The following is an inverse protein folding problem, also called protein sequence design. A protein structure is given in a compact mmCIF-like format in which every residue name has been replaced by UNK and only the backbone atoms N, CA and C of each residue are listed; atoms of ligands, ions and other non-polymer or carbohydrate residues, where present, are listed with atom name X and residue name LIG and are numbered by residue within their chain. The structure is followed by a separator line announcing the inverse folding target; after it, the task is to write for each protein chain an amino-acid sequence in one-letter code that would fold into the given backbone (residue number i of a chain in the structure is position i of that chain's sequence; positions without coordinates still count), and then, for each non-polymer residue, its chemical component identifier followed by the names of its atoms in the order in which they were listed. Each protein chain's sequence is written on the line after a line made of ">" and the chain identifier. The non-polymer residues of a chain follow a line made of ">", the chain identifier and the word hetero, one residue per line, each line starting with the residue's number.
data_IF_567723053120
#
_entry.id   IF_567723053120
#
_cell.length_a   1.000
_cell.length_b   1.000
_cell.length_c   1.000
_cell.angle_alpha   90.00
_cell.angle_beta   90.00
_cell.angle_gamma   90.00
#
_symmetry.space_group_name_H-M   'P 1'
#
loop_
_entity.id
_entity.type
_entity.pdbx_description
1 polymer ?
#
# COMPACT_ATOMS: atom_id res chain seq x y z
N UNK A 1 -40.86 -41.60 48.28
CA UNK A 1 -42.17 -41.32 46.85
C UNK A 1 -41.30 -39.58 46.29
N UNK A 2 -40.82 -39.83 45.07
CA UNK A 2 -40.63 -38.93 44.21
C UNK A 2 -38.95 -37.86 44.22
N UNK A 3 -38.24 -37.54 43.39
CA UNK A 3 -38.55 -37.37 41.62
C UNK A 3 -36.64 -37.50 41.01
N UNK A 4 -37.20 -37.73 39.76
CA UNK A 4 -35.81 -37.86 38.83
C UNK A 4 -35.50 -36.24 38.86
N UNK A 5 -33.99 -36.24 38.46
CA UNK A 5 -33.52 -35.26 36.99
C UNK A 5 -32.31 -36.28 36.72
N UNK A 6 -31.98 -37.15 35.53
CA UNK A 6 -30.93 -37.34 35.09
C UNK A 6 -29.90 -36.87 34.67
N UNK A 7 -28.36 -36.83 35.12
CA UNK A 7 -27.20 -37.37 34.30
C UNK A 7 -27.38 -38.73 33.88
N UNK A 8 -27.47 -39.45 32.64
CA UNK A 8 -25.75 -39.14 32.11
C UNK A 8 -26.28 -39.07 30.41
N UNK A 9 -24.77 -39.39 29.77
CA UNK A 9 -24.35 -40.39 28.81
C UNK A 9 -23.22 -40.26 27.82
N UNK A 10 -22.32 -40.04 28.33
CA UNK A 10 -20.78 -39.94 27.51
C UNK A 10 -21.04 -41.62 26.64
N UNK A 11 -21.70 -42.20 25.68
CA UNK A 11 -21.52 -43.21 25.13
C UNK A 11 -20.44 -43.14 23.38
N UNK A 12 -19.69 -42.57 23.67
CA UNK A 12 -18.87 -43.29 22.11
C UNK A 12 -19.01 -44.36 21.78
N UNK A 13 -19.44 -44.56 20.45
CA UNK A 13 -19.38 -45.62 19.85
C UNK A 13 -18.33 -45.49 18.72
N UNK A 14 -17.39 -46.33 18.36
CA UNK A 14 -16.31 -45.61 17.53
C UNK A 14 -16.58 -45.61 15.78
N UNK A 15 -15.73 -44.97 14.87
CA UNK A 15 -15.64 -45.12 13.60
C UNK A 15 -14.59 -45.22 13.40
N UNK A 16 -13.85 -45.69 12.87
CA UNK A 16 -12.57 -45.79 12.40
C UNK A 16 -11.69 -44.58 11.86
N UNK A 17 -10.59 -44.21 12.71
CA UNK A 17 -9.78 -43.10 12.24
C UNK A 17 -8.68 -43.78 10.58
N UNK A 18 -8.74 -43.56 9.89
CA UNK A 18 -8.10 -43.20 8.61
C UNK A 18 -7.77 -41.65 8.21
N UNK A 19 -6.58 -41.45 8.61
CA UNK A 19 -5.19 -40.49 8.24
C UNK A 19 -5.46 -40.60 6.78
N UNK A 20 -5.36 -39.84 6.02
CA UNK A 20 -4.35 -39.49 4.70
C UNK A 20 -3.90 -38.30 5.04
N UNK A 21 -2.76 -38.59 5.34
CA UNK A 21 -1.49 -38.08 3.93
C UNK A 21 -1.55 -37.72 3.48
N UNK A 22 -2.04 -37.03 2.04
CA UNK A 22 -1.70 -36.66 1.58
C UNK A 22 -1.37 -35.36 0.50
N UNK A 23 -0.06 -35.09 0.66
CA UNK A 23 0.98 -34.69 0.19
C UNK A 23 1.09 -34.76 -1.23
N UNK A 24 0.16 -35.28 -2.24
CA UNK A 24 0.18 -35.50 -3.25
C UNK A 24 -1.22 -35.03 -4.57
N UNK A 25 -1.56 -33.81 -4.56
CA UNK A 25 -2.09 -33.18 -6.09
C UNK A 25 -1.65 -31.77 -6.52
N UNK A 26 -0.87 -31.61 -7.03
CA UNK A 26 -0.12 -30.89 -7.74
C UNK A 26 -0.58 -31.55 -9.24
N UNK A 27 -1.73 -30.37 -9.67
CA UNK A 27 -1.35 -29.91 -11.21
C UNK A 27 -2.86 -29.32 -11.48
N UNK A 28 -2.27 -27.65 -12.15
CA UNK A 28 -2.89 -27.12 -13.24
C UNK A 28 -4.46 -27.13 -13.19
N UNK A 29 -5.15 -26.06 -12.06
CA UNK A 29 -6.36 -25.21 -12.27
C UNK A 29 -6.27 -23.56 -12.43
N UNK A 30 -6.17 -22.83 -13.30
CA UNK A 30 -6.48 -22.01 -12.73
C UNK A 30 -8.18 -21.32 -12.70
N UNK A 31 -8.68 -21.82 -10.87
CA UNK A 31 -10.23 -21.86 -11.09
C UNK A 31 -10.43 -20.24 -10.40
N UNK A 32 -11.16 -19.97 -10.95
CA UNK A 32 -11.96 -18.34 -11.04
C UNK A 32 -12.61 -18.74 -9.72
N UNK A 33 -12.78 -17.59 -8.55
CA UNK A 33 -13.47 -17.53 -7.68
C UNK A 33 -14.85 -17.34 -8.09
N UNK A 34 -16.02 -17.65 -8.61
CA UNK A 34 -17.24 -16.91 -8.69
C UNK A 34 -18.16 -18.19 -8.56
N UNK A 35 -18.23 -19.22 -8.53
CA UNK A 35 -19.03 -20.04 -9.05
C UNK A 35 -19.92 -20.96 -7.32
N UNK A 36 -21.06 -20.47 -7.04
CA UNK A 36 -21.56 -20.87 -5.98
C UNK A 36 -21.39 -20.17 -4.35
N UNK A 37 -22.06 -19.18 -4.33
CA UNK A 37 -21.55 -18.74 -2.78
C UNK A 37 -22.94 -18.42 -1.85
N UNK A 38 -23.75 -19.16 -1.51
CA UNK A 38 -24.23 -18.97 -0.37
C UNK A 38 -23.44 -18.37 1.16
N UNK A 39 -24.46 -17.23 1.21
CA UNK A 39 -23.53 -16.67 2.92
C UNK A 39 -24.23 -17.88 3.65
N UNK A 40 -23.48 -18.41 4.81
CA UNK A 40 -23.73 -19.24 5.59
C UNK A 40 -24.37 -18.26 6.67
N UNK A 41 -25.51 -18.58 7.40
CA UNK A 41 -25.41 -17.58 8.88
C UNK A 41 -24.47 -17.88 10.26
N UNK A 42 -24.22 -17.09 10.50
CA UNK A 42 -22.66 -16.87 11.44
C UNK A 42 -22.43 -17.78 12.52
N UNK A 43 -23.32 -18.96 12.47
CA UNK A 43 -23.01 -20.13 13.03
C UNK A 43 -22.45 -21.21 12.38
N UNK A 44 -22.28 -21.30 11.18
CA UNK A 44 -21.70 -22.54 10.31
C UNK A 44 -20.41 -21.87 9.32
N UNK A 45 -19.52 -20.74 9.57
CA UNK A 45 -18.20 -20.34 9.27
C UNK A 45 -17.00 -20.50 9.71
N UNK A 46 -16.02 -21.48 9.65
CA UNK A 46 -15.13 -21.58 9.98
C UNK A 46 -14.10 -19.94 9.54
N UNK A 47 -14.29 -19.29 10.32
CA UNK A 47 -13.29 -17.94 9.48
C UNK A 47 -11.54 -17.92 10.36
N UNK A 48 -10.86 -18.12 9.14
CA UNK A 48 -9.38 -18.23 9.77
C UNK A 48 -8.79 -16.41 9.73
N UNK A 49 -8.26 -16.04 10.60
CA UNK A 49 -7.98 -14.64 10.94
C UNK A 49 -6.41 -14.56 10.52
N UNK A 50 -5.52 -13.74 9.47
CA UNK A 50 -4.56 -13.66 9.08
C UNK A 50 -3.99 -12.40 9.67
N UNK A 51 -3.37 -12.17 10.58
CA UNK A 51 -2.46 -10.80 10.79
C UNK A 51 -1.61 -10.43 11.66
N UNK A 52 -1.39 -9.79 12.07
CA UNK A 52 -0.39 -9.71 12.99
C UNK A 52 -0.74 -9.66 14.40
N UNK A 53 -0.84 -9.87 15.68
CA UNK A 53 -1.23 -10.04 16.96
C UNK A 53 -1.55 -8.55 17.92
N UNK A 54 -0.92 -7.92 16.61
CA UNK A 54 -0.38 -6.25 17.17
C UNK A 54 -1.75 -5.31 16.63
N UNK A 55 -2.32 -5.61 15.84
CA UNK A 55 -3.05 -5.16 14.93
C UNK A 55 -4.37 -6.12 14.25
N UNK A 56 -5.75 -5.30 13.98
CA UNK A 56 -6.73 -5.75 13.42
C UNK A 56 -6.35 -7.00 12.20
N UNK A 57 -6.88 -8.20 12.14
CA UNK A 57 -6.73 -9.04 10.78
C UNK A 57 -6.78 -8.29 9.60
N UNK A 58 -5.51 -8.63 8.73
CA UNK A 58 -5.18 -7.61 7.22
C UNK A 58 -5.98 -9.36 6.35
N UNK A 59 -6.23 -10.08 6.46
CA UNK A 59 -6.91 -10.98 5.51
C UNK A 59 -7.72 -12.07 6.48
N UNK A 60 -8.79 -12.61 6.20
CA UNK A 60 -9.68 -13.46 6.40
C UNK A 60 -10.21 -14.28 5.46
N UNK A 61 -9.69 -15.70 5.76
CA UNK A 61 -10.31 -16.51 5.33
C UNK A 61 -11.73 -17.07 5.74
N UNK A 62 -12.73 -16.87 4.52
CA UNK A 62 -14.33 -17.63 4.60
C UNK A 62 -14.47 -18.69 4.07
N UNK A 63 -15.22 -19.99 4.81
CA UNK A 63 -15.66 -21.16 3.92
C UNK A 63 -16.89 -21.30 4.05
N UNK A 64 -17.32 -21.59 2.98
CA UNK A 64 -19.14 -21.85 2.97
C UNK A 64 -19.17 -23.15 3.33
N UNK A 65 -20.43 -23.36 3.10
CA UNK A 65 -20.98 -25.14 3.66
C UNK A 65 -20.99 -25.72 2.42
N UNK A 66 -20.26 -25.63 1.62
CA UNK A 66 -19.94 -25.78 0.24
C UNK A 66 -18.44 -25.96 0.05
N UNK A 67 -17.71 -25.86 1.26
CA UNK A 67 -16.11 -25.66 1.16
C UNK A 67 -15.83 -24.81 0.17
N UNK A 68 -16.74 -23.69 -0.07
CA UNK A 68 -16.08 -22.54 -1.00
C UNK A 68 -14.96 -21.07 -0.07
N UNK A 69 -13.48 -21.41 -0.48
CA UNK A 69 -12.74 -20.62 0.43
C UNK A 69 -13.35 -19.07 -0.04
N UNK A 70 -13.94 -17.99 0.52
CA UNK A 70 -13.40 -16.55 -0.03
C UNK A 70 -12.51 -16.09 0.71
N UNK A 71 -11.33 -15.43 -0.01
CA UNK A 71 -10.06 -14.59 0.30
C UNK A 71 -11.16 -13.25 0.28
N UNK A 72 -10.96 -12.28 2.13
CA UNK A 72 -11.18 -11.12 1.80
C UNK A 72 -9.79 -10.79 2.62
N UNK A 73 -8.97 -9.80 2.38
CA UNK A 73 -7.87 -8.82 2.46
C UNK A 73 -8.11 -7.36 2.35
N UNK A 74 -7.52 -7.08 3.68
CA UNK A 74 -7.90 -5.39 4.03
C UNK A 74 -7.71 -4.53 2.89
N UNK A 75 -6.63 -4.68 2.07
CA UNK A 75 -6.17 -3.71 1.14
C UNK A 75 -7.10 -3.68 -0.33
N UNK A 76 -7.75 -5.10 -0.77
CA UNK A 76 -8.19 -5.00 -1.79
C UNK A 76 -9.69 -4.33 -1.51
N UNK A 77 -10.39 -4.72 -0.37
CA UNK A 77 -11.32 -4.26 0.26
C UNK A 77 -11.25 -2.39 0.20
N UNK A 78 -10.46 -2.12 0.62
CA UNK A 78 -10.45 -0.46 0.44
C UNK A 78 -9.93 0.31 -1.25
N UNK A 79 -9.42 -0.80 -1.60
CA UNK A 79 -9.26 -0.01 -3.66
C UNK A 79 -10.58 -0.33 -4.01
N UNK A 80 -11.28 -1.34 -3.60
CA UNK A 80 -12.56 -1.87 -4.21
C UNK A 80 -13.62 -1.08 -4.12
N UNK A 81 -14.05 -0.37 -2.77
CA UNK A 81 -14.78 0.13 -1.89
C UNK A 81 -15.56 1.02 -2.85
N UNK A 82 -16.65 1.30 -2.82
CA UNK A 82 -17.35 2.49 -4.07
C UNK A 82 -16.98 2.24 -5.55
N UNK A 83 -16.20 1.25 -5.94
CA UNK A 83 -15.66 1.55 -7.03
C UNK A 83 -15.95 0.18 -7.91
N UNK A 84 -16.09 -0.64 -7.34
CA UNK A 84 -16.42 -1.85 -7.95
C UNK A 84 -17.96 -1.83 -8.29
N UNK A 85 -18.94 -1.41 -8.20
CA UNK A 85 -20.41 -1.49 -8.75
C UNK A 85 -20.54 -0.30 -9.53
N UNK A 86 -19.67 0.96 -9.71
CA UNK A 86 -19.33 1.17 -10.89
C UNK A 86 -18.43 1.08 -12.01
N UNK A 87 -17.34 0.09 -11.80
CA UNK A 87 -17.01 -0.25 -12.56
C UNK A 87 -17.56 -1.67 -13.26
N UNK A 88 -18.48 -1.97 -12.79
CA UNK A 88 -19.32 -3.28 -13.16
C UNK A 88 -19.95 -2.75 -14.11
N UNK A 89 -21.13 -1.18 -13.43
CA UNK A 89 -21.95 -0.96 -14.71
C UNK A 89 -21.26 -0.19 -15.56
N UNK A 90 -20.56 -0.05 -15.93
CA UNK A 90 -19.90 1.00 -17.00
C UNK A 90 -19.50 2.19 -16.95
N UNK A 91 -19.66 2.98 -15.32
CA UNK A 91 -19.22 4.02 -14.74
C UNK A 91 -18.10 4.41 -14.97
N UNK A 92 -17.86 5.85 -15.11
CA UNK A 92 -16.11 6.23 -15.03
C UNK A 92 -16.05 6.13 -13.41
N UNK A 93 -15.55 4.90 -13.35
CA UNK A 93 -15.43 4.46 -11.66
C UNK A 93 -13.45 5.15 -11.62
N UNK A 94 -12.57 4.92 -12.46
CA UNK A 94 -11.32 5.77 -12.12
C UNK A 94 -10.67 7.04 -11.41
N UNK A 95 -12.27 7.64 -12.19
CA UNK A 95 -12.32 9.34 -11.91
C UNK A 95 -12.34 9.37 -10.33
N UNK A 96 -13.43 8.85 -9.93
CA UNK A 96 -13.90 8.56 -8.15
C UNK A 96 -13.10 7.16 -7.40
N UNK A 97 -12.17 6.23 -7.88
CA UNK A 97 -10.81 5.79 -7.66
C UNK A 97 -10.35 6.59 -6.69
N UNK A 98 -9.79 6.73 -5.08
CA UNK A 98 -8.82 7.45 -4.33
C UNK A 98 -7.64 6.66 -4.88
N UNK A 99 -7.65 5.65 -4.48
CA UNK A 99 -6.38 4.59 -5.41
C UNK A 99 -5.51 4.72 -6.46
N UNK A 100 -6.67 4.94 -6.86
CA UNK A 100 -6.12 5.74 -8.76
C UNK A 100 -6.01 6.69 -8.84
N UNK A 101 -5.88 8.15 -8.22
CA UNK A 101 -5.31 9.24 -7.67
C UNK A 101 -4.31 9.44 -6.85
N UNK A 102 -4.43 8.67 -6.04
CA UNK A 102 -3.03 8.42 -5.19
C UNK A 102 -1.99 7.88 -5.97
N UNK A 103 -2.24 7.11 -6.97
CA UNK A 103 -0.82 6.61 -7.69
C UNK A 103 -0.81 7.22 -8.73
N UNK A 104 -1.85 8.29 -9.53
CA UNK A 104 -1.46 9.38 -10.66
C UNK A 104 -0.57 10.52 -9.93
N UNK A 105 -1.00 10.49 -8.55
CA UNK A 105 0.20 11.64 -7.95
C UNK A 105 1.70 10.90 -7.29
N UNK A 106 1.64 9.89 -6.86
CA UNK A 106 2.87 8.89 -6.72
C UNK A 106 3.59 9.05 -8.02
N UNK A 107 3.18 8.83 -9.31
CA UNK A 107 4.08 8.74 -10.30
C UNK A 107 4.29 10.19 -10.78
N UNK A 108 3.14 11.26 -10.71
CA UNK A 108 4.03 12.33 -10.94
C UNK A 108 5.35 12.98 -9.92
N UNK A 109 4.83 12.45 -8.35
CA UNK A 109 6.51 12.71 -7.43
C UNK A 109 7.00 12.65 -8.08
N UNK A 110 7.46 10.49 -8.03
CA UNK A 110 8.00 10.05 -8.30
C UNK A 110 9.44 10.71 -9.47
N UNK A 111 8.41 10.63 -10.66
CA UNK A 111 9.07 11.36 -11.77
C UNK A 111 9.44 12.78 -11.79
N UNK A 112 9.27 14.00 -10.82
CA UNK A 112 9.82 14.55 -10.55
C UNK A 112 11.07 14.82 -9.71
N UNK A 113 10.79 13.54 -8.68
CA UNK A 113 12.25 12.64 -7.98
C UNK A 113 13.28 12.81 -9.31
N UNK A 114 12.81 11.83 -9.95
CA UNK A 114 14.31 11.34 -10.91
C UNK A 114 14.86 13.02 -11.86
N UNK A 115 13.65 13.57 -12.41
CA UNK A 115 14.22 14.67 -13.21
C UNK A 115 15.07 15.59 -11.91
N UNK A 116 14.85 15.72 -10.60
CA UNK A 116 15.33 16.55 -9.60
C UNK A 116 16.74 16.27 -9.57
N UNK A 117 17.09 14.55 -9.42
CA UNK A 117 18.15 13.78 -8.96
C UNK A 117 19.40 14.14 -10.68
N UNK A 118 18.55 14.08 -11.95
CA UNK A 118 19.37 14.25 -13.01
C UNK A 118 19.92 15.35 -12.87
N UNK A 119 19.37 16.71 -12.04
CA UNK A 119 19.51 18.06 -12.41
C UNK A 119 20.56 17.94 -11.68
N UNK A 120 20.41 17.80 -10.05
CA UNK A 120 21.65 17.63 -9.17
C UNK A 120 23.07 17.03 -10.02
N UNK A 121 23.18 15.89 -10.07
CA UNK A 121 24.14 15.49 -10.51
C UNK A 121 24.41 15.60 -12.10
N UNK A 122 24.09 16.32 -12.95
CA UNK A 122 24.49 17.68 -13.82
C UNK A 122 25.05 18.24 -13.32
N UNK A 123 24.42 19.31 -12.50
CA UNK A 123 25.04 20.22 -11.78
C UNK A 123 26.25 20.17 -10.53
N UNK A 124 26.56 18.84 -10.33
CA UNK A 124 28.00 18.50 -9.20
C UNK A 124 28.55 18.25 -10.09
N UNK A 125 29.03 17.78 -11.44
CA UNK A 125 29.82 17.57 -12.50
C UNK A 125 30.31 19.03 -12.97
N UNK A 126 29.15 19.56 -13.59
CA UNK A 126 29.50 20.99 -13.83
C UNK A 126 29.96 22.24 -13.60
N UNK A 127 29.42 22.31 -11.28
CA UNK A 127 29.89 23.18 -10.91
C UNK A 127 31.01 23.17 -10.57
N UNK A 128 32.20 22.38 -10.40
CA UNK A 128 33.45 21.57 -10.41
C UNK A 128 34.24 23.11 -11.66
N UNK A 129 33.69 23.24 -12.65
CA UNK A 129 34.07 23.57 -14.03
C UNK A 129 33.55 24.84 -13.97
N UNK A 130 32.36 25.56 -13.65
CA UNK A 130 31.77 26.82 -13.79
C UNK A 130 31.95 27.78 -12.77
N UNK A 131 31.90 26.83 -11.56
CA UNK A 131 32.07 27.76 -10.03
C UNK A 131 33.27 28.97 -10.49
N UNK A 132 34.56 28.85 -11.43
CA UNK A 132 35.36 29.56 -11.92
C UNK A 132 34.75 30.55 -12.77
N UNK A 133 33.84 30.58 -13.39
CA UNK A 133 33.31 31.70 -14.37
C UNK A 133 31.97 32.28 -14.45
N UNK A 134 30.63 32.18 -13.78
CA UNK A 134 29.76 32.72 -13.58
C UNK A 134 29.06 32.71 -12.40
N UNK A 135 28.57 33.45 -11.27
CA UNK A 135 28.02 33.59 -10.45
C UNK A 135 26.43 33.43 -10.09
N UNK A 136 25.73 32.77 -11.67
CA UNK A 136 24.25 32.90 -11.93
C UNK A 136 23.71 31.38 -11.47
N UNK A 137 22.29 32.18 -10.83
CA UNK A 137 21.76 31.53 -10.15
C UNK A 137 20.44 30.85 -10.49
N UNK A 138 20.95 29.58 -11.40
CA UNK A 138 19.89 28.81 -12.24
C UNK A 138 19.85 27.45 -11.67
N UNK A 139 20.34 27.15 -10.92
CA UNK A 139 20.44 25.73 -10.02
C UNK A 139 19.16 25.59 -9.24
N UNK A 140 18.28 26.56 -8.67
CA UNK A 140 17.90 26.43 -7.80
C UNK A 140 16.05 26.33 -8.97
N UNK A 141 16.04 26.84 -9.71
CA UNK A 141 14.53 26.22 -10.58
C UNK A 141 14.95 24.75 -11.60
N UNK A 142 16.47 24.21 -11.31
CA UNK A 142 16.57 23.06 -12.17
C UNK A 142 16.06 22.01 -11.49
N UNK A 143 16.78 22.18 -10.16
CA UNK A 143 16.92 21.16 -9.42
C UNK A 143 15.71 20.85 -8.28
N UNK A 144 16.14 22.31 -7.18
CA UNK A 144 15.17 22.02 -6.31
C UNK A 144 13.79 22.53 -6.39
N UNK A 145 13.21 22.72 -7.60
CA UNK A 145 11.68 23.05 -7.95
C UNK A 145 11.18 21.71 -8.33
N UNK A 146 11.72 20.85 -9.52
CA UNK A 146 11.09 19.65 -10.10
C UNK A 146 11.47 18.83 -8.23
N UNK A 147 12.00 18.95 -7.34
CA UNK A 147 12.37 18.30 -6.08
C UNK A 147 11.37 18.61 -5.14
N UNK A 148 10.74 20.06 -4.72
CA UNK A 148 9.93 20.63 -3.91
C UNK A 148 8.05 20.22 -4.53
N UNK A 149 8.12 20.61 -6.04
CA UNK A 149 6.98 20.02 -6.52
C UNK A 149 6.97 18.36 -6.51
N UNK A 150 7.71 17.42 -6.43
CA UNK A 150 7.50 16.06 -6.51
C UNK A 150 7.22 15.42 -4.84
N UNK A 151 7.71 16.15 -3.91
CA UNK A 151 7.50 16.43 -2.12
C UNK A 151 5.83 16.82 -2.37
N UNK A 152 5.19 17.81 -2.84
CA UNK A 152 4.29 18.47 -2.65
C UNK A 152 3.08 17.16 -3.31
N UNK A 153 3.55 16.33 -4.29
CA UNK A 153 2.44 16.25 -5.25
C UNK A 153 2.84 14.40 -4.04
N UNK A 154 4.03 14.24 -3.47
CA UNK A 154 4.21 12.47 -2.45
C UNK A 154 3.58 12.90 -1.17
N UNK A 155 3.57 13.94 -0.93
CA UNK A 155 2.02 14.72 0.35
C UNK A 155 0.81 14.20 0.04
N UNK A 156 0.05 14.67 -1.10
CA UNK A 156 -0.84 14.53 -1.36
C UNK A 156 -1.59 13.06 -1.75
N UNK A 157 -0.40 12.04 -2.73
CA UNK A 157 -0.61 10.96 -2.51
C UNK A 157 -0.84 10.29 -1.35
N UNK A 158 0.02 10.37 -0.36
CA UNK A 158 -0.46 9.89 1.35
C UNK A 158 -1.74 10.57 1.74
N UNK A 159 -1.87 12.35 1.53
CA UNK A 159 -3.44 12.49 1.60
C UNK A 159 -4.38 11.59 1.51
N UNK A 160 -4.18 11.21 0.11
CA UNK A 160 -5.20 10.75 -0.68
C UNK A 160 -5.62 8.99 0.01
N UNK A 161 -4.10 8.53 0.17
CA UNK A 161 -4.45 7.33 0.71
C UNK A 161 -5.01 7.12 2.46
N UNK A 162 -4.67 7.79 2.98
CA UNK A 162 -5.23 8.27 4.09
C UNK A 162 -6.84 8.54 4.35
N UNK A 163 -6.84 9.46 3.34
CA UNK A 163 -8.57 9.75 3.09
C UNK A 163 -9.00 8.51 2.37
N UNK A 164 -8.61 7.50 1.69
CA UNK A 164 -9.22 5.96 1.59
C UNK A 164 -9.23 5.30 2.98
N UNK A 165 -8.51 5.38 3.91
CA UNK A 165 -7.82 4.38 4.83
C UNK A 165 -9.27 4.64 5.68
N UNK A 166 -9.74 6.02 5.88
CA UNK A 166 -11.13 6.87 6.61
C UNK A 166 -11.93 6.24 6.15
N UNK A 167 -12.51 6.51 5.27
CA UNK A 167 -13.57 6.01 4.45
C UNK A 167 -13.74 4.85 3.58
N UNK A 168 -12.71 4.24 4.04
CA UNK A 168 -12.80 2.20 3.97
C UNK A 168 -14.27 2.11 5.06
N UNK A 169 -15.29 0.89 4.26
CA UNK A 169 -16.41 0.49 5.66
C UNK A 169 -15.69 -0.47 6.66
N UNK A 170 -15.85 -0.34 7.71
CA UNK A 170 -15.46 -0.91 8.88
C UNK A 170 -15.78 -1.97 9.29
N UNK A 171 -17.41 -2.31 8.59
CA UNK A 171 -18.21 -2.82 8.73
C UNK A 171 -18.29 -4.15 7.70
N UNK A 172 -17.41 -5.61 8.60
CA UNK A 172 -17.42 -6.58 7.03
C UNK A 172 -18.58 -7.06 6.84
N UNK A 173 -19.74 -7.24 7.51
CA UNK A 173 -20.92 -7.53 7.42
C UNK A 173 -21.75 -6.88 6.17
N UNK A 174 -21.67 -5.66 6.49
CA UNK A 174 -21.99 -4.47 6.13
C UNK A 174 -21.07 -4.16 4.15
N UNK A 175 -20.36 -4.67 4.37
CA UNK A 175 -18.99 -4.91 3.06
C UNK A 175 -19.30 -6.23 2.39
N UNK A 176 -19.94 -7.28 2.71
CA UNK A 176 -20.61 -8.76 2.57
C UNK A 176 -21.52 -8.12 1.92
N UNK A 177 -22.35 -7.53 2.44
CA UNK A 177 -24.03 -7.46 1.09
C UNK A 177 -23.62 -6.42 0.57
N UNK A 178 -22.66 -5.40 0.72
CA UNK A 178 -22.75 -4.60 -0.87
C UNK A 178 -21.93 -5.53 -1.86
N UNK A 179 -20.74 -6.13 -1.39
CA UNK A 179 -19.84 -7.21 -2.54
C UNK A 179 -20.93 -7.76 -2.82
N UNK A 180 -21.99 -8.71 -2.49
CA UNK A 180 -22.40 -9.89 -2.95
C UNK A 180 -23.56 -9.44 -3.36
N UNK A 181 -24.44 -8.37 -3.16
CA UNK A 181 -25.53 -7.80 -3.85
C UNK A 181 -25.42 -6.70 -4.81
N UNK A 182 -24.50 -6.31 -5.05
CA UNK A 182 -23.95 -5.52 -5.78
C UNK A 182 -24.70 -3.94 -5.58
N UNK A 183 -24.80 -3.85 -4.12
CA UNK A 183 -26.07 -2.61 -4.54
C UNK A 183 -24.77 -1.03 -4.26
N UNK A 184 -25.82 -0.04 -4.00
CA UNK A 184 -24.77 1.01 -4.67
C UNK A 184 -24.62 1.48 -2.93
N UNK A 185 -23.13 1.98 -3.17
CA UNK A 185 -22.44 1.58 -1.78
C UNK A 185 -23.22 3.78 -1.20
N UNK A 186 -24.13 3.62 -0.20
CA UNK A 186 -24.13 4.49 1.05
C UNK A 186 -22.91 5.07 1.96
N UNK A 187 -22.32 5.62 1.41
CA UNK A 187 -20.94 6.13 2.73
C UNK A 187 -21.29 7.76 2.44
N UNK A 188 -21.61 8.40 3.75
CA UNK A 188 -21.23 9.85 3.75
C UNK A 188 -19.84 9.98 4.11
N UNK A 189 -19.21 10.63 2.89
CA UNK A 189 -17.72 10.81 3.75
C UNK A 189 -17.06 11.85 4.64
N UNK A 190 -15.79 10.87 5.49
CA UNK A 190 -15.38 11.08 6.50
C UNK A 190 -14.17 12.07 6.44
N UNK A 191 -14.04 12.94 6.82
CA UNK A 191 -12.92 13.76 6.79
C UNK A 191 -11.82 13.67 7.99
N UNK A 192 -12.00 12.86 9.25
CA UNK A 192 -11.32 12.64 10.15
C UNK A 192 -11.51 11.19 10.81
N UNK A 193 -10.92 10.28 11.22
CA UNK A 193 -11.23 9.30 11.90
C UNK A 193 -9.98 8.56 12.76
N UNK A 194 -10.62 7.87 13.61
CA UNK A 194 -9.09 7.50 14.49
C UNK A 194 -9.41 5.79 14.45
N UNK A 195 -8.37 5.06 14.11
CA UNK A 195 -8.56 3.40 14.04
C UNK A 195 -7.09 3.10 14.70
N UNK A 196 -6.68 3.26 15.84
CA UNK A 196 -5.02 2.54 16.22
C UNK A 196 -5.39 1.29 16.43
N UNK A 197 -6.37 0.41 16.14
CA UNK A 197 -5.99 -0.78 15.88
C UNK A 197 -5.83 -1.45 14.95
N UNK A 198 -5.71 -0.46 13.30
CA UNK A 198 -5.51 -0.62 12.25
C UNK A 198 -3.91 -0.44 11.69
N UNK A 199 -3.42 -1.47 11.17
CA UNK A 199 -1.90 -1.26 10.71
C UNK A 199 -2.09 -0.43 9.33
N UNK A 200 -3.06 -0.63 8.78
CA UNK A 200 -3.10 1.09 7.44
C UNK A 200 -3.76 1.90 7.71
N UNK A 201 -4.46 2.28 9.06
CA UNK A 201 -4.16 3.47 9.48
C UNK A 201 -2.34 3.94 10.04
N UNK A 202 -1.89 3.17 10.76
CA UNK A 202 -0.65 4.07 11.28
C UNK A 202 0.72 4.10 9.84
N UNK A 203 0.41 2.92 9.02
CA UNK A 203 0.77 3.18 7.22
C UNK A 203 0.87 4.87 7.03
N UNK A 204 -0.39 5.32 6.16
CA UNK A 204 -1.05 6.22 5.82
C UNK A 204 -0.37 7.50 7.05
N UNK A 205 -0.84 7.59 8.28
CA UNK A 205 -0.46 8.54 9.21
C UNK A 205 0.81 8.78 9.24
N UNK A 206 1.94 7.92 9.39
CA UNK A 206 3.64 8.13 8.92
C UNK A 206 4.05 8.21 7.67
N UNK A 207 2.89 7.29 6.36
CA UNK A 207 3.38 8.19 5.33
C UNK A 207 3.18 9.95 5.30
N UNK A 208 2.29 10.27 5.96
CA UNK A 208 1.81 11.94 5.92
C UNK A 208 2.59 12.40 6.77
N UNK A 209 2.94 12.07 7.90
CA UNK A 209 4.11 12.47 8.70
C UNK A 209 4.96 12.62 7.83
N UNK A 210 5.89 11.72 7.58
CA UNK A 210 7.27 11.91 7.20
C UNK A 210 7.11 12.57 5.28
N UNK A 211 6.09 12.33 4.60
CA UNK A 211 6.19 13.21 3.40
C UNK A 211 5.51 14.96 3.82
N UNK A 212 5.16 14.99 4.71
CA UNK A 212 5.20 16.65 5.23
C UNK A 212 6.99 17.11 5.40
N UNK A 213 7.29 16.23 6.30
CA UNK A 213 8.99 16.41 6.63
C UNK A 213 9.37 16.95 5.40
N UNK A 214 9.56 16.06 4.81
CA UNK A 214 9.75 15.82 3.20
C UNK A 214 9.67 17.90 2.23
N UNK A 215 8.21 17.92 2.36
CA UNK A 215 8.17 18.96 1.74
C UNK A 215 8.22 20.82 2.84
N UNK A 216 8.54 20.21 4.22
CA UNK A 216 9.60 21.36 4.98
C UNK A 216 10.43 21.42 4.64
N UNK A 217 11.39 20.25 4.43
CA UNK A 217 12.86 20.21 3.88
C UNK A 217 13.24 20.54 2.78
N UNK A 218 12.64 20.40 1.79
CA UNK A 218 12.34 20.92 0.15
C UNK A 218 12.10 22.75 0.09
N UNK A 219 10.52 22.95 1.23
CA UNK A 219 10.53 24.03 0.88
C UNK A 219 11.51 25.21 1.32
N UNK A 220 12.00 24.93 2.70
CA UNK A 220 13.08 25.55 3.28
C UNK A 220 14.56 25.99 2.50
N UNK A 221 15.00 24.71 1.59
CA UNK A 221 16.16 24.90 0.85
C UNK A 221 15.27 25.75 -0.07
N UNK A 222 14.38 25.60 -0.92
CA UNK A 222 13.83 26.55 -2.12
C UNK A 222 13.88 28.25 -1.57
N UNK A 223 13.52 28.50 -0.18
CA UNK A 223 13.16 30.12 0.45
C UNK A 223 14.59 30.22 0.65
N UNK A 224 15.48 29.15 1.05
CA UNK A 224 17.15 30.29 0.95
C UNK A 224 17.80 30.37 0.10
N UNK A 225 17.23 29.62 -1.11
CA UNK A 225 17.98 30.07 -2.57
C UNK A 225 19.33 30.06 -2.21
N UNK A 226 20.39 29.81 -1.50
CA UNK A 226 21.84 29.74 -1.76
C UNK A 226 22.55 29.12 -2.99
N UNK A 227 23.43 29.99 -3.05
CA UNK A 227 23.91 29.56 -4.25
C UNK A 227 24.29 28.15 -4.06
N UNK A 228 25.32 27.96 -2.79
CA UNK A 228 26.12 26.93 -2.40
C UNK A 228 25.32 25.49 -1.74
N UNK A 229 23.89 25.96 -1.38
CA UNK A 229 23.01 24.91 -1.12
C UNK A 229 21.88 24.35 -1.85
N UNK A 230 22.07 23.20 -2.55
CA UNK A 230 20.87 22.61 -3.20
C UNK A 230 20.83 20.93 -3.34
N UNK A 231 19.65 20.58 -4.20
CA UNK A 231 19.72 19.34 -4.18
C UNK A 231 19.36 18.50 -3.28
N UNK A 232 19.81 17.81 -2.75
CA UNK A 232 19.22 16.27 -1.99
C UNK A 232 20.66 16.50 -1.09
N UNK A 233 21.90 16.07 -1.58
CA UNK A 233 23.31 15.99 -1.04
C UNK A 233 24.13 16.95 -0.90
N UNK A 234 24.03 17.86 -2.27
CA UNK A 234 24.73 19.51 -2.19
C UNK A 234 24.14 20.24 -1.09
N UNK A 235 24.35 19.98 0.35
CA UNK A 235 23.71 20.67 1.37
C UNK A 235 24.70 20.82 2.40
N UNK A 236 25.07 21.90 2.72
CA UNK A 236 26.26 21.74 4.12
C UNK A 236 25.42 21.83 5.36
N UNK A 237 26.13 21.29 6.15
CA UNK A 237 26.18 20.53 7.59
C UNK A 237 26.97 21.61 8.79
N UNK A 238 27.49 22.51 8.13
CA UNK A 238 28.09 23.52 9.54
C UNK A 238 27.30 24.61 9.62
N UNK A 239 26.09 24.40 9.51
CA UNK A 239 25.46 25.96 9.74
C UNK A 239 24.24 24.84 11.09
N UNK A 240 23.84 25.35 11.91
CA UNK A 240 22.85 24.65 12.81
C UNK A 240 21.13 25.06 12.10
N UNK A 241 21.51 25.86 11.45
CA UNK A 241 19.87 26.27 10.61
C UNK A 241 19.34 25.39 9.53
N UNK A 242 21.23 24.78 9.01
CA UNK A 242 20.64 23.95 7.92
C UNK A 242 20.32 22.68 8.21
N UNK A 243 20.86 22.13 9.48
CA UNK A 243 20.75 21.04 10.39
C UNK A 243 18.83 20.84 11.20
N UNK A 244 18.53 21.95 11.81
CA UNK A 244 17.51 21.64 11.86
C UNK A 244 15.95 22.04 10.75
N UNK A 245 16.48 22.84 9.65
CA UNK A 245 15.99 23.05 9.01
C UNK A 245 15.50 22.13 7.51
N UNK A 246 16.80 21.44 7.52
CA UNK A 246 16.96 20.43 6.05
C UNK A 246 17.19 19.02 6.58
N UNK A 247 18.33 19.07 7.05
CA UNK A 247 18.34 17.55 7.62
C UNK A 247 17.75 16.88 8.88
N UNK A 248 17.41 17.10 9.47
CA UNK A 248 16.37 16.78 10.87
C UNK A 248 14.96 16.59 10.46
N UNK A 249 14.27 17.10 9.60
CA UNK A 249 13.22 16.73 8.55
C UNK A 249 13.28 15.80 8.01
N UNK A 250 14.35 15.91 6.88
CA UNK A 250 14.49 14.95 6.19
C UNK A 250 15.23 13.19 6.47
N UNK A 251 16.41 13.53 7.08
CA UNK A 251 16.03 11.91 8.04
C UNK A 251 15.36 11.86 8.99
N UNK A 252 14.48 12.35 9.38
CA UNK A 252 13.44 11.93 10.08
C UNK A 252 12.32 11.79 9.31
N UNK A 253 11.96 12.49 7.87
CA UNK A 253 10.68 11.96 7.14
C UNK A 253 10.98 10.46 6.44
N UNK A 254 12.36 10.83 6.05
CA UNK A 254 12.40 9.29 5.79
C UNK A 254 12.83 7.64 6.66
N UNK A 255 12.95 8.21 7.01
CA UNK A 255 12.50 7.04 8.78
C UNK A 255 11.12 6.91 8.92
N UNK A 256 10.39 7.74 8.59
CA UNK A 256 9.11 7.67 9.17
C UNK A 256 8.23 7.11 7.72
N UNK A 257 9.09 7.00 6.76
CA UNK A 257 8.50 6.94 5.13
C UNK A 257 9.02 5.47 5.20
N UNK A 258 10.13 5.13 5.19
CA UNK A 258 10.36 3.39 5.58
C UNK A 258 9.56 2.89 6.76
N UNK A 259 9.28 3.33 7.68
CA UNK A 259 8.23 2.99 8.32
C UNK A 259 7.06 2.37 7.93
N UNK A 260 6.42 3.53 7.71
CA UNK A 260 5.12 3.15 6.53
C UNK A 260 5.16 2.10 5.86
N UNK A 261 6.21 2.47 4.48
CA UNK A 261 6.28 1.23 3.73
C UNK A 261 6.58 0.05 3.92
N UNK A 262 7.10 -0.68 5.24
CA UNK A 262 7.36 -1.50 5.66
C UNK A 262 6.17 -1.90 6.79
N UNK A 263 5.30 -1.36 7.50
CA UNK A 263 3.68 -1.67 7.73
C UNK A 263 2.77 -1.56 6.58
N UNK A 264 3.13 -1.26 5.23
CA UNK A 264 1.91 -1.55 4.21
C UNK A 264 2.62 -2.95 3.91
N UNK A 265 4.09 -3.09 3.83
CA UNK A 265 4.62 -4.66 3.28
C UNK A 265 3.92 -5.67 4.00
N UNK A 266 4.37 -5.67 5.59
CA UNK A 266 3.91 -6.24 6.17
C UNK A 266 1.97 -6.71 6.51
N UNK A 267 1.38 -5.42 6.10
CA UNK A 267 -0.22 -5.99 5.92
C UNK A 267 -0.11 -7.23 4.49
N UNK A 268 0.36 -6.98 3.45
CA UNK A 268 0.27 -7.83 2.58
C UNK A 268 0.61 -8.89 2.46
N UNK A 269 1.96 -9.13 3.29
CA UNK A 269 2.87 -10.46 3.52
C UNK A 269 2.04 -11.17 5.13
N UNK A 270 1.57 -10.45 5.99
CA UNK A 270 0.57 -10.73 7.24
C UNK A 270 1.02 -11.11 8.15
N UNK A 271 2.41 -11.48 8.06
CA UNK A 271 4.02 -11.67 9.12
C UNK A 271 4.84 -10.57 9.07
N UNK A 272 5.33 -9.71 10.23
CA UNK A 272 6.67 -9.70 10.12
C UNK A 272 7.75 -9.44 9.36
N UNK A 273 7.72 -10.98 9.36
CA UNK A 273 9.30 -11.58 8.52
C UNK A 273 8.62 -12.70 8.14
N UNK A 274 8.52 -12.14 6.52
CA UNK A 274 8.70 -13.36 5.49
C UNK A 274 8.77 -12.54 4.36
N UNK A 275 8.88 -13.10 3.19
CA UNK A 275 9.43 -13.21 1.96
C UNK A 275 8.68 -14.01 1.11
N UNK A 276 7.36 -13.30 0.64
CA UNK A 276 6.06 -13.76 -0.61
C UNK A 276 6.33 -13.29 -1.71
N UNK A 277 6.85 -13.44 -2.56
CA UNK A 277 7.04 -12.94 -3.83
C UNK A 277 6.15 -13.18 -4.75
N UNK A 278 5.03 -13.85 -4.24
CA UNK A 278 4.04 -14.54 -5.25
C UNK A 278 2.89 -13.66 -6.10
N UNK A 279 2.27 -12.64 -5.46
CA UNK A 279 1.41 -11.64 -5.97
C UNK A 279 2.00 -10.45 -6.43
N UNK A 280 1.01 -9.73 -7.16
CA UNK A 280 1.32 -8.49 -7.76
C UNK A 280 1.34 -7.16 -6.06
N UNK A 281 0.48 -7.47 -5.04
CA UNK A 281 0.60 -6.77 -4.39
C UNK A 281 1.68 -6.86 -3.65
N UNK A 282 2.02 -7.90 -3.14
CA UNK A 282 4.00 -8.18 -2.96
C UNK A 282 4.58 -7.14 -3.67
N UNK A 283 4.77 -7.08 -5.24
CA UNK A 283 5.99 -6.37 -5.66
C UNK A 283 5.55 -5.00 -5.76
N UNK A 284 4.39 -4.49 -5.95
CA UNK A 284 3.92 -3.22 -5.45
C UNK A 284 4.48 -2.59 -4.22
N UNK A 285 4.07 -2.92 -2.68
CA UNK A 285 4.56 -3.02 -1.90
C UNK A 285 6.00 -3.18 -1.20
N UNK A 286 6.86 -3.70 -1.78
CA UNK A 286 8.12 -4.53 -1.80
C UNK A 286 8.80 -3.37 -2.64
N UNK A 287 8.34 -3.22 -3.32
CA UNK A 287 9.56 -2.12 -4.29
C UNK A 287 9.19 -0.70 -3.74
N UNK A 288 8.10 -0.28 -3.34
CA UNK A 288 7.78 0.99 -2.47
C UNK A 288 8.82 0.91 -1.10
N UNK A 289 8.70 -0.51 -0.04
CA UNK A 289 9.76 -0.26 1.16
C UNK A 289 10.82 -0.37 0.34
N UNK A 290 11.51 -1.33 -0.73
CA UNK A 290 13.16 -0.51 -1.24
C UNK A 290 13.13 0.83 -1.62
N UNK A 291 12.41 1.46 -2.38
CA UNK A 291 11.96 2.94 -2.79
C UNK A 291 12.49 3.87 -1.74
N UNK A 292 12.24 3.30 -0.15
CA UNK A 292 12.19 4.36 0.81
C UNK A 292 13.45 3.84 1.64
N UNK A 293 13.54 2.67 1.89
CA UNK A 293 14.62 1.84 1.64
C UNK A 293 16.36 2.98 1.40
N UNK A 294 16.32 3.13 0.18
CA UNK A 294 16.97 3.52 -0.62
C UNK A 294 16.96 5.25 -0.32
N UNK A 295 15.88 6.42 0.28
CA UNK A 295 15.86 7.23 0.40
C UNK A 295 16.64 7.33 2.26
N UNK A 296 16.11 6.35 2.90
CA UNK A 296 16.85 6.24 4.48
C UNK A 296 18.35 6.59 4.02
N UNK A 297 18.97 5.08 3.53
CA UNK A 297 19.73 5.05 3.35
C UNK A 297 20.72 5.90 2.62
N UNK A 298 20.33 6.95 1.73
CA UNK A 298 20.90 8.09 1.15
C UNK A 298 21.05 9.44 2.28
N UNK A 299 19.62 9.22 3.11
CA UNK A 299 19.76 10.29 4.30
C UNK A 299 20.64 10.05 5.41
N UNK A 300 21.20 9.04 5.72
CA UNK A 300 21.75 7.97 6.94
C UNK A 300 23.54 8.21 6.83
N UNK A 301 23.82 7.93 5.27
CA UNK A 301 25.15 8.34 4.80
C UNK A 301 25.22 9.96 4.88
N UNK A 302 24.19 10.91 4.83
CA UNK A 302 24.53 11.89 4.46
C UNK A 302 24.61 12.67 5.64
N UNK A 303 23.59 12.41 6.46
CA UNK A 303 22.99 12.83 7.91
C UNK A 303 24.41 12.61 9.04
N UNK A 304 25.38 11.39 8.97
CA UNK A 304 26.11 11.23 10.06
C UNK A 304 27.32 11.23 9.65
N UNK A 305 28.14 12.36 10.17
CA UNK A 305 29.38 13.04 9.42
C UNK A 305 30.40 12.14 9.06
N UNK A 306 30.97 11.17 10.52
CA UNK A 306 31.71 10.52 9.65
C UNK A 306 31.84 9.69 8.04
N UNK A 307 30.22 9.69 7.91
CA UNK A 307 29.85 8.88 6.81
C UNK A 307 30.04 9.90 5.58
N UNK A 308 29.44 10.74 5.87
CA UNK A 308 29.47 12.18 5.11
C UNK A 308 31.26 12.49 4.45
N UNK A 309 32.01 12.25 5.04
CA UNK A 309 33.58 12.30 4.89
C UNK A 309 34.00 10.87 3.97
N UNK A 310 33.26 9.59 4.56
CA UNK A 310 33.80 8.46 3.86
C UNK A 310 32.98 8.07 2.17
N UNK A 311 31.97 8.72 2.57
CA UNK A 311 31.14 8.05 1.11
C UNK A 311 31.59 9.00 -0.46
N UNK A 312 31.74 8.78 -1.20
CA UNK A 312 31.56 10.04 -2.26
C UNK A 312 30.39 10.43 -2.67
N UNK A 313 29.95 11.24 -3.23
CA UNK A 313 28.74 12.48 -3.65
C UNK A 313 27.76 11.30 -4.54
N UNK A 314 28.34 10.33 -5.06
CA UNK A 314 28.07 9.28 -6.39
C UNK A 314 27.63 8.25 -5.25
N UNK A 315 27.89 7.85 -4.06
CA UNK A 315 27.98 6.69 -2.77
C UNK A 315 26.27 7.10 -2.02
N UNK A 316 26.38 8.61 -1.99
CA UNK A 316 24.85 9.26 -1.41
C UNK A 316 23.85 9.33 -2.65
N UNK A 317 24.27 9.75 -3.54
CA UNK A 317 23.45 9.20 -4.69
C UNK A 317 22.57 8.06 -5.34
N UNK A 318 23.08 7.33 -5.24
CA UNK A 318 22.89 6.08 -5.85
C UNK A 318 21.48 5.21 -5.19
N UNK A 319 21.96 5.40 -3.65
CA UNK A 319 20.33 4.74 -3.26
C UNK A 319 19.46 5.52 -3.30
N UNK A 320 19.22 7.18 -3.29
CA UNK A 320 18.04 7.64 -3.72
C UNK A 320 17.79 8.02 -5.21
N UNK A 321 18.23 8.16 -6.21
CA UNK A 321 17.93 7.66 -7.33
C UNK A 321 17.57 5.92 -7.95
N UNK A 322 18.29 4.71 -7.21
CA UNK A 322 17.77 4.33 -7.75
C UNK A 322 16.06 3.67 -6.37
N UNK A 323 16.08 4.44 -5.32
CA UNK A 323 14.82 4.90 -4.82
C UNK A 323 13.47 5.11 -5.17
N UNK A 324 14.33 5.97 -6.15
CA UNK A 324 13.20 7.00 -7.32
C UNK A 324 12.19 5.77 -8.34
N UNK A 325 13.39 5.67 -9.04
CA UNK A 325 13.37 4.79 -9.87
C UNK A 325 12.40 3.22 -9.57
N UNK A 326 12.63 2.67 -8.53
CA UNK A 326 11.69 1.62 -7.42
C UNK A 326 10.47 2.07 -7.12
N UNK A 327 9.90 3.48 -6.63
CA UNK A 327 8.99 3.87 -6.15
C UNK A 327 8.27 4.01 -7.61
N UNK A 328 8.84 4.80 -8.98
CA UNK A 328 7.91 4.84 -10.19
C UNK A 328 7.52 3.52 -10.66
N UNK A 329 8.27 2.57 -10.64
CA UNK A 329 7.95 0.78 -10.44
C UNK A 329 6.32 0.61 -10.12
N UNK A 330 6.99 0.92 -8.87
CA UNK A 330 5.79 0.26 -7.85
C UNK A 330 4.54 1.76 -7.62
N UNK A 331 4.54 2.65 -8.29
CA UNK A 331 3.56 3.07 -8.68
C UNK A 331 2.99 3.06 -9.72
N UNK A 332 3.39 2.62 -10.92
CA UNK A 332 2.94 1.92 -12.10
C UNK A 332 1.97 0.88 -11.91
N UNK A 333 3.06 -0.43 -11.05
CA UNK A 333 2.08 -1.67 -10.72
C UNK A 333 1.01 -1.60 -10.13
N UNK A 334 0.97 -0.56 -8.61
CA UNK A 334 -0.11 0.03 -8.36
C UNK A 334 -1.45 0.51 -9.19
N UNK A 335 -1.25 1.08 -10.27
CA UNK A 335 -2.21 0.85 -11.65
C UNK A 335 -2.49 -0.43 -11.51
N UNK A 336 -1.43 -0.80 -12.42
CA UNK A 336 -2.21 -2.18 -13.25
C UNK A 336 -2.74 -2.89 -11.60
N UNK A 337 -2.14 -3.24 -10.72
CA UNK A 337 -2.86 -3.61 -9.44
C UNK A 337 -4.51 -3.47 -9.17
N UNK A 338 -4.62 -1.75 -9.78
CA UNK A 338 -6.31 -1.65 -9.36
C UNK A 338 -6.89 -2.24 -10.91
N UNK A 339 -6.47 -2.11 -11.72
CA UNK A 339 -7.16 -2.79 -13.29
C UNK A 339 -7.17 -4.32 -12.98
N UNK A 340 -6.50 -4.81 -12.29
CA UNK A 340 -6.62 -6.48 -12.26
C UNK A 340 -7.66 -6.68 -11.24
N UNK A 341 -8.04 -5.64 -10.27
CA UNK A 341 -8.29 -5.52 -8.97
C UNK A 341 -10.19 -5.46 -9.77
N UNK A 342 -10.34 -5.09 -10.24
CA UNK A 342 -11.41 -4.29 -11.17
C UNK A 342 -11.96 -4.91 -12.68
N UNK A 343 -11.32 -6.49 -12.73
CA UNK A 343 -11.83 -7.13 -14.01
C UNK A 343 -12.74 -7.53 -13.99
N UNK A 344 -13.73 -7.78 -14.71
CA UNK A 344 -15.42 -8.24 -14.92
C UNK A 344 -15.36 -9.66 -14.42
N UNK A 345 -14.60 -10.94 -14.70
CA UNK A 345 -14.49 -11.91 -14.60
C UNK A 345 -14.32 -12.36 -12.96
N UNK A 346 -13.52 -11.28 -11.90
CA UNK A 346 -13.54 -11.25 -10.77
C UNK A 346 -14.47 -10.63 -9.74
N UNK A 347 -15.48 -10.29 -10.45
CA UNK A 347 -16.86 -9.99 -10.06
C UNK A 347 -17.75 -11.23 -9.48
N UNK A 348 -18.42 -11.43 -8.10
CA UNK A 348 -18.90 -12.45 -7.89
C UNK A 348 -20.15 -12.28 -8.59
N UNK A 349 -20.88 -11.37 -8.90
CA UNK A 349 -21.90 -11.76 -9.85
C UNK A 349 -21.43 -12.07 -11.47
N UNK A 350 -20.01 -12.06 -11.88
CA UNK A 350 -20.25 -13.07 -13.53
C UNK A 350 -20.74 -14.10 -13.39
N UNK A 351 -20.13 -15.05 -12.07
CA UNK A 351 -20.90 -16.38 -12.25
C UNK A 351 -22.38 -16.32 -12.33
N UNK A 352 -23.34 -15.64 -11.67
CA UNK A 352 -24.59 -15.35 -11.69
C UNK A 352 -25.09 -15.31 -12.91
N UNK A 353 -24.38 -14.53 -13.66
CA UNK A 353 -25.27 -13.70 -15.53
C UNK A 353 -25.03 -15.45 -16.44
N UNK A 354 -23.96 -15.98 -15.84
CA UNK A 354 -23.38 -17.40 -16.68
C UNK A 354 -24.28 -18.31 -16.69
N UNK A 355 -24.60 -18.53 -15.31
CA UNK A 355 -25.86 -20.03 -15.45
C UNK A 355 -26.97 -19.13 -15.38
N UNK A 356 -28.01 -18.92 -16.51
CA UNK A 356 -29.02 -18.45 -17.00
C UNK A 356 -30.52 -19.67 -15.97
N UNK A 357 -29.80 -20.23 -14.90
CA UNK A 357 -30.24 -20.72 -14.04
C UNK A 357 -30.19 -19.67 -12.40
N UNK A 358 -31.30 -19.02 -12.63
CA UNK A 358 -30.92 -18.35 -11.14
C UNK A 358 -30.85 -19.15 -10.18
N UNK A 359 -30.67 -18.92 -8.65
CA UNK A 359 -30.40 -19.22 -7.50
C UNK A 359 -31.29 -20.65 -7.34
N UNK A 360 -30.52 -21.58 -7.20
CA UNK A 360 -30.86 -23.18 -6.68
C UNK A 360 -31.78 -23.83 -7.75
N UNK A 361 -32.02 -23.92 -8.95
CA UNK A 361 -32.88 -24.94 -9.83
C UNK A 361 -31.72 -25.90 -10.11
N UNK A 362 -31.10 -26.75 -9.60
CA UNK A 362 -30.94 -28.59 -9.62
C UNK A 362 -31.56 -28.73 -10.96
N UNK A 363 -31.13 -28.95 -12.58
CA UNK A 363 -31.71 -29.84 -13.12
C UNK A 363 -31.48 -31.37 -12.34
N UNK A 364 -31.90 -32.02 -12.05
CA UNK A 364 -31.85 -33.63 -11.89
C UNK A 364 -31.04 -33.96 -13.55
N UNK A 365 -29.61 -34.57 -13.56
CA UNK A 365 -29.38 -35.33 -14.55
C UNK A 365 -30.07 -36.29 -14.78
N UNK A 366 -31.09 -36.63 -15.90
CA UNK A 366 -31.92 -37.56 -16.33
C UNK A 366 -30.54 -38.10 -17.25
#
# INVERSE_FOLDING_TARGET
>A
MVSKKDLPLLQHAGYTATSPTASSVSSSYSRVASEELIVPAAENVNSVYYGVDAFSPTLVDFYTVDQKRIVWSSRAHRKMMTTLYRAWHGKHWKLQSLSFWSSVCAIVAFSFFVAGIIGEAMEHNVWGYKAAREPGSTVHPSVDLPLLVAAVFFLASHAISYFEVINCCHNLELWLDEYFHGSDPVLERQYLGFFPSRIDFWTTVMGMLGSLLYVFARAYIWVRADTENFGVIDVKRDDLSLIVGYWLPFFTGSFLLLLSAYLAHVEVVHQWFSCRLTTLETWVTGLNMMAMLGFFLSSTLQFMDPFAVLFSFQACLVPFASGCLLGLSSSVLSLVELENIHKRHKHPEYGLYQSQGGYGSFKPQV
#
